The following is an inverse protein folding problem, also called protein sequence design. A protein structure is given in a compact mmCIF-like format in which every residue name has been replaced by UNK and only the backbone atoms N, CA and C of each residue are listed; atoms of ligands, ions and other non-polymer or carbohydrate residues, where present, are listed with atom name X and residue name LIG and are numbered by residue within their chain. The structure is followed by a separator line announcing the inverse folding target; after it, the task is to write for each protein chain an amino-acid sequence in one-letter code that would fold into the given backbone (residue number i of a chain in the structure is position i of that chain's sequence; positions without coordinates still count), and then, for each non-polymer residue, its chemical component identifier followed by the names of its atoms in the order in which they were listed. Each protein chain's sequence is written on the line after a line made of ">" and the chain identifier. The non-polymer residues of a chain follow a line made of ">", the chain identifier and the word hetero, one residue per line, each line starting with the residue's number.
data_IF_094866225590
#
_entry.id   IF_094866225590
#
_cell.length_a   1.000
_cell.length_b   1.000
_cell.length_c   1.000
_cell.angle_alpha   90.00
_cell.angle_beta   90.00
_cell.angle_gamma   90.00
#
_symmetry.space_group_name_H-M   'P 1'
#
loop_
_entity.id
_entity.type
_entity.pdbx_description
1 polymer ?
#
# COMPACT_ATOMS: atom_id res chain seq x y z
N UNK A 1 5.76 4.84 0.70
CA UNK A 1 6.42 4.12 0.55
C UNK A 1 6.93 3.11 1.94
N UNK A 2 6.63 2.32 1.84
CA UNK A 2 6.93 1.52 2.82
C UNK A 2 8.49 1.69 3.97
N UNK A 3 9.29 1.44 3.22
CA UNK A 3 10.59 1.41 3.19
C UNK A 3 11.09 3.21 4.00
N UNK A 4 10.05 4.53 3.55
CA UNK A 4 10.33 5.70 4.40
C UNK A 4 9.10 5.41 5.73
N UNK A 5 8.52 4.96 5.70
CA UNK A 5 7.15 4.25 6.63
C UNK A 5 7.85 4.13 8.05
N UNK A 6 9.41 2.77 7.65
CA UNK A 6 9.67 1.80 8.63
C UNK A 6 11.10 2.57 8.64
N UNK A 7 11.59 3.34 7.79
CA UNK A 7 12.95 3.52 8.28
C UNK A 7 13.04 4.75 8.15
N UNK A 8 13.09 5.61 9.41
CA UNK A 8 12.89 7.01 10.13
C UNK A 8 14.43 8.04 9.85
N UNK A 9 15.54 6.72 9.63
CA UNK A 9 16.58 7.56 9.77
C UNK A 9 17.44 8.00 10.52
N UNK A 10 16.59 8.06 11.79
CA UNK A 10 17.03 8.76 13.08
C UNK A 10 17.47 7.91 14.46
N UNK A 11 16.62 6.61 14.27
CA UNK A 11 16.75 5.85 15.73
C UNK A 11 18.28 5.44 16.13
N UNK A 12 18.55 5.05 17.18
CA UNK A 12 19.88 4.35 17.37
C UNK A 12 19.98 2.84 16.92
N UNK A 13 18.49 1.86 16.73
CA UNK A 13 18.58 0.60 16.40
C UNK A 13 17.85 0.66 15.28
N UNK A 14 18.64 1.31 14.00
CA UNK A 14 18.61 0.65 12.88
C UNK A 14 18.14 -0.59 12.18
N UNK A 15 19.01 -1.40 13.11
CA UNK A 15 18.78 -3.25 12.58
C UNK A 15 17.33 -3.52 12.88
N UNK A 16 16.83 -3.05 13.93
CA UNK A 16 15.13 -3.39 14.74
C UNK A 16 14.48 -2.53 13.80
N UNK A 17 14.62 -1.80 13.07
CA UNK A 17 13.92 -0.66 11.90
C UNK A 17 13.83 -1.73 10.33
N UNK A 18 15.29 -2.28 10.13
CA UNK A 18 15.11 -3.38 8.86
C UNK A 18 14.74 -4.65 9.20
N UNK A 19 14.44 -5.21 10.75
CA UNK A 19 14.02 -5.75 10.83
C UNK A 19 12.65 -6.15 10.80
N UNK A 20 11.74 -5.32 10.76
CA UNK A 20 10.54 -4.68 11.02
C UNK A 20 9.85 -4.71 9.66
N UNK A 21 10.63 -3.91 8.61
CA UNK A 21 10.60 -3.90 7.19
C UNK A 21 10.69 -5.42 6.61
N UNK A 22 11.83 -5.99 6.67
CA UNK A 22 11.49 -7.08 6.37
C UNK A 22 10.51 -7.93 7.03
N UNK A 23 10.10 -8.32 8.00
CA UNK A 23 9.17 -8.96 8.52
C UNK A 23 7.99 -8.67 7.68
N UNK A 24 7.58 -7.00 7.64
CA UNK A 24 6.26 -6.46 6.82
C UNK A 24 6.58 -7.42 5.46
N UNK A 25 7.50 -7.41 4.62
CA UNK A 25 7.36 -7.43 3.35
C UNK A 25 7.44 -8.85 3.20
N UNK A 26 7.97 -10.25 4.50
CA UNK A 26 7.50 -11.54 4.05
C UNK A 26 6.10 -11.82 4.22
N UNK A 27 5.46 -11.23 4.62
CA UNK A 27 3.87 -10.88 5.19
C UNK A 27 2.81 -10.46 4.02
N UNK A 28 3.65 -10.28 3.14
CA UNK A 28 2.85 -9.20 1.87
C UNK A 28 3.14 -10.13 0.75
N UNK A 29 4.87 -10.26 0.04
CA UNK A 29 4.80 -10.07 -0.96
C UNK A 29 6.30 -10.78 -1.07
N UNK A 30 6.81 -10.94 -0.45
CA UNK A 30 8.22 -11.71 -0.35
C UNK A 30 8.06 -13.09 0.16
N UNK A 31 8.62 -14.69 -0.13
CA UNK A 31 8.63 -15.06 0.66
C UNK A 31 9.65 -15.80 1.63
N UNK A 32 9.11 -16.35 2.93
CA UNK A 32 10.35 -16.25 3.97
C UNK A 32 11.91 -16.16 3.71
N UNK A 33 12.40 -15.58 3.98
CA UNK A 33 13.78 -15.94 3.89
C UNK A 33 14.66 -15.41 3.04
N UNK A 34 13.92 -14.73 2.31
CA UNK A 34 14.35 -14.64 1.09
C UNK A 34 15.70 -13.31 1.28
N UNK A 35 15.25 -12.36 1.63
CA UNK A 35 16.23 -11.41 2.60
C UNK A 35 17.00 -11.70 3.77
N UNK A 36 17.41 -10.91 3.99
CA UNK A 36 18.73 -10.71 5.39
C UNK A 36 18.86 -9.94 5.67
N UNK A 37 18.76 -8.81 6.99
CA UNK A 37 19.20 -7.92 7.94
C UNK A 37 20.48 -7.43 7.60
N UNK A 38 21.66 -8.18 7.34
CA UNK A 38 22.76 -8.10 6.93
C UNK A 38 22.76 -7.52 5.60
N UNK A 39 22.43 -7.72 4.71
CA UNK A 39 22.17 -7.32 3.30
C UNK A 39 21.69 -5.77 3.14
N UNK A 40 21.25 -5.05 3.97
CA UNK A 40 20.62 -4.17 3.94
C UNK A 40 21.53 -3.22 5.04
N UNK A 41 21.73 -3.66 6.33
CA UNK A 41 22.10 -2.66 7.42
C UNK A 41 23.22 -1.59 6.69
N UNK A 42 23.75 -1.21 5.58
CA UNK A 42 25.25 -0.61 5.12
C UNK A 42 24.38 0.20 4.23
N UNK A 43 22.88 -0.05 3.59
CA UNK A 43 23.06 0.74 2.38
C UNK A 43 22.00 2.02 2.76
N UNK A 44 22.07 2.64 2.22
CA UNK A 44 21.03 4.22 2.09
C UNK A 44 19.63 3.82 2.24
N UNK A 45 18.72 4.23 2.28
CA UNK A 45 17.41 3.99 1.99
C UNK A 45 16.99 4.00 0.55
N UNK A 46 17.47 4.60 -0.40
CA UNK A 46 17.29 4.78 -1.81
C UNK A 46 18.29 3.34 -2.68
N UNK A 47 19.09 2.72 -2.21
CA UNK A 47 19.53 1.58 -2.20
C UNK A 47 18.72 0.65 -1.61
N UNK A 48 18.40 0.59 -0.89
CA UNK A 48 17.13 -0.35 0.24
C UNK A 48 16.11 -0.48 -0.94
N UNK A 49 15.40 0.41 -1.40
CA UNK A 49 14.24 0.64 -2.05
C UNK A 49 15.02 -0.01 -3.38
N UNK A 50 15.80 0.02 -4.18
CA UNK A 50 16.31 -0.43 -4.96
C UNK A 50 16.43 -2.19 -4.95
N UNK A 51 17.20 -1.96 -4.20
CA UNK A 51 17.62 -3.84 -4.23
C UNK A 51 16.16 -4.64 -3.97
N UNK A 52 15.47 -3.95 -3.08
CA UNK A 52 13.80 -4.75 -3.00
C UNK A 52 13.43 -4.68 -3.93
N UNK A 53 12.83 -3.89 -4.70
CA UNK A 53 12.58 -3.45 -6.07
C UNK A 53 13.17 -5.25 -6.88
N UNK A 54 14.52 -4.64 -7.07
CA UNK A 54 14.97 -6.03 -7.98
C UNK A 54 15.12 -7.76 -7.24
N UNK A 55 14.65 -7.67 -6.47
CA UNK A 55 14.47 -8.70 -5.94
C UNK A 55 12.85 -9.41 -5.72
N UNK A 56 11.56 -8.22 -5.68
CA UNK A 56 10.64 -8.35 -5.96
C UNK A 56 10.04 -8.97 -7.42
N UNK A 57 10.91 -7.90 -8.55
CA UNK A 57 10.94 -8.57 -9.46
C UNK A 57 11.33 -9.52 -10.46
N UNK A 58 12.59 -10.10 -9.49
CA UNK A 58 12.49 -11.63 -9.88
C UNK A 58 11.86 -12.39 -9.47
N UNK A 59 11.27 -12.58 -8.15
CA UNK A 59 10.06 -13.25 -7.47
C UNK A 59 8.96 -13.30 -8.20
N UNK A 60 8.28 -11.93 -9.09
CA UNK A 60 7.39 -11.88 -9.91
C UNK A 60 7.98 -12.60 -11.59
N UNK A 61 8.78 -12.62 -11.51
CA UNK A 61 9.32 -13.16 -13.13
C UNK A 61 9.53 -14.73 -13.16
N UNK A 62 10.01 -15.30 -11.79
CA UNK A 62 10.02 -16.72 -11.34
C UNK A 62 8.40 -17.29 -11.81
N UNK A 63 7.53 -16.50 -10.73
CA UNK A 63 6.01 -16.87 -10.53
C UNK A 63 5.23 -16.38 -12.51
N UNK A 64 5.53 -15.52 -13.08
CA UNK A 64 5.36 -15.57 -14.02
C UNK A 64 5.48 -16.57 -14.84
N UNK A 65 6.68 -17.19 -15.46
CA UNK A 65 7.52 -18.86 -15.49
C UNK A 65 6.79 -19.74 -15.47
N UNK A 66 6.46 -20.04 -14.01
CA UNK A 66 5.87 -21.10 -13.61
C UNK A 66 4.03 -21.16 -14.12
N UNK A 67 3.17 -19.93 -13.86
CA UNK A 67 2.03 -20.09 -14.88
C UNK A 67 1.55 -19.78 -16.11
N UNK A 68 2.62 -19.22 -16.78
CA UNK A 68 2.46 -18.84 -18.16
C UNK A 68 2.32 -17.49 -18.51
N UNK A 69 3.01 -16.79 -19.46
CA UNK A 69 2.45 -15.25 -19.40
C UNK A 69 1.00 -14.84 -19.36
N UNK A 70 0.30 -15.72 -20.66
CA UNK A 70 -0.96 -15.08 -20.99
C UNK A 70 -1.77 -15.79 -19.56
N UNK A 71 -1.37 -16.68 -19.16
CA UNK A 71 -2.10 -17.01 -18.24
C UNK A 71 -1.80 -16.15 -16.60
N UNK A 72 -1.02 -15.72 -16.38
CA UNK A 72 -0.50 -14.57 -15.05
C UNK A 72 -1.25 -13.03 -15.66
N UNK A 73 -1.12 -12.95 -16.91
CA UNK A 73 -2.03 -12.11 -16.96
C UNK A 73 -3.27 -11.79 -16.68
N UNK A 74 -4.07 -12.65 -16.84
CA UNK A 74 -5.48 -13.10 -16.74
C UNK A 74 -5.66 -13.12 -15.10
N UNK A 75 -4.68 -13.33 -14.61
CA UNK A 75 -4.38 -13.51 -12.89
C UNK A 75 -3.95 -11.97 -12.34
N UNK A 76 -3.33 -11.24 -12.92
CA UNK A 76 -3.11 -9.80 -12.40
C UNK A 76 -4.69 -9.00 -13.20
N UNK A 77 -5.18 -9.14 -13.96
CA UNK A 77 -6.61 -8.73 -14.39
C UNK A 77 -7.40 -9.25 -13.30
N UNK A 78 -7.91 -10.37 -13.11
CA UNK A 78 -8.96 -10.91 -11.81
C UNK A 78 -8.07 -10.18 -10.65
N UNK A 79 -7.07 -9.85 -9.78
CA UNK A 79 -6.66 -9.31 -9.01
C UNK A 79 -7.31 -8.56 -8.87
N UNK A 80 -6.17 -7.30 -10.06
CA UNK A 80 -6.90 -5.75 -9.90
C UNK A 80 -8.29 -5.52 -9.93
N UNK A 81 -8.91 -6.00 -10.95
CA UNK A 81 -10.47 -5.94 -10.68
C UNK A 81 -11.78 -5.94 -9.70
N UNK A 82 -10.69 -7.25 -8.50
CA UNK A 82 -11.28 -7.56 -7.26
C UNK A 82 -11.07 -6.93 -5.96
N UNK A 83 -9.61 -5.86 -6.09
CA UNK A 83 -9.16 -4.81 -5.20
C UNK A 83 -9.92 -3.89 -5.56
N UNK A 84 -10.13 -3.64 -6.61
CA UNK A 84 -11.16 -2.28 -7.25
C UNK A 84 -12.60 -2.38 -7.17
N UNK A 85 -13.44 -3.70 -7.21
CA UNK A 85 -14.58 -3.60 -6.75
C UNK A 85 -14.54 -3.15 -5.37
N UNK A 86 -13.92 -4.62 -4.57
CA UNK A 86 -14.23 -4.34 -3.37
C UNK A 86 -13.82 -2.94 -2.89
N UNK A 87 -12.81 -1.69 -2.90
CA UNK A 87 -12.66 -0.60 -2.77
C UNK A 87 -13.70 0.54 -2.77
N UNK A 88 -14.18 0.18 -4.58
CA UNK A 88 -15.21 1.12 -4.97
C UNK A 88 -16.59 1.11 -3.98
N UNK A 89 -16.64 -0.36 -3.80
CA UNK A 89 -17.99 -0.57 -2.54
C UNK A 89 -18.13 -0.16 -1.38
N UNK A 90 -16.46 -0.23 -0.81
CA UNK A 90 -16.47 0.45 0.47
C UNK A 90 -16.40 1.51 0.54
N UNK A 91 -15.96 2.46 -0.79
CA UNK A 91 -15.92 3.73 -0.75
C UNK A 91 -17.38 4.38 -0.97
N UNK A 92 -18.46 3.95 -1.61
CA UNK A 92 -19.80 4.07 -1.78
C UNK A 92 -20.09 4.29 -0.60
N UNK A 93 -20.07 2.81 0.19
CA UNK A 93 -20.84 3.10 1.42
C UNK A 93 -20.27 3.85 2.72
N UNK A 94 -19.23 4.27 2.42
CA UNK A 94 -18.41 5.37 3.38
C UNK A 94 -18.89 6.93 2.98
N UNK A 95 -19.07 7.24 1.79
CA UNK A 95 -19.41 8.46 1.13
C UNK A 95 -21.15 8.33 1.52
N UNK A 96 -22.08 7.31 1.31
CA UNK A 96 -23.54 7.30 2.41
C UNK A 96 -23.49 7.66 3.31
N UNK A 97 -22.81 7.19 4.22
CA UNK A 97 -22.37 7.66 5.85
C UNK A 97 -21.78 9.07 5.98
N UNK A 98 -21.21 8.92 5.21
CA UNK A 98 -20.83 10.95 5.20
C UNK A 98 -21.43 11.51 4.66
N UNK A 99 -22.47 11.43 3.64
CA UNK A 99 -23.65 12.00 3.50
C UNK A 99 -25.05 12.32 4.92
N UNK A 100 -25.28 11.31 4.92
CA UNK A 100 -26.15 11.31 6.55
C UNK A 100 -25.14 11.91 7.68
N UNK A 101 -23.89 11.89 7.75
CA UNK A 101 -23.53 12.54 8.95
C UNK A 101 -22.99 13.87 8.71
N UNK A 102 -22.65 14.53 7.40
CA UNK A 102 -22.71 15.97 7.19
C UNK A 102 -23.47 17.10 7.60
N UNK A 103 -25.16 16.56 7.67
CA UNK A 103 -25.88 17.53 8.23
C UNK A 103 -25.26 18.13 10.07
N UNK A 104 -24.87 17.38 10.61
CA UNK A 104 -24.48 17.34 11.91
C UNK A 104 -23.44 18.08 11.60
N UNK A 105 -22.39 18.07 10.70
CA UNK A 105 -20.81 19.29 10.52
C UNK A 105 -21.24 20.39 10.64
N UNK A 106 -22.07 20.71 9.06
CA UNK A 106 -22.59 22.02 9.36
C UNK A 106 -22.99 23.07 10.44
N UNK A 107 -22.98 22.54 11.64
CA UNK A 107 -23.35 23.10 12.28
C UNK A 107 -22.00 24.24 13.13
N UNK A 108 -20.95 23.98 12.30
CA UNK A 108 -19.57 24.44 13.09
C UNK A 108 -19.57 25.86 11.79
N UNK A 109 -20.76 25.96 10.75
CA UNK A 109 -20.24 27.33 9.96
C UNK A 109 -19.76 27.21 8.89
N UNK A 110 -19.41 26.35 8.69
CA UNK A 110 -18.79 25.34 7.46
C UNK A 110 -20.48 24.84 5.87
N UNK A 111 -20.23 25.65 4.97
CA UNK A 111 -21.44 24.82 3.97
C UNK A 111 -21.08 23.06 3.61
N UNK A 112 -22.19 22.30 3.95
CA UNK A 112 -22.18 21.11 3.85
C UNK A 112 -21.80 20.57 2.26
N UNK A 113 -21.95 21.16 1.57
CA UNK A 113 -21.57 21.28 0.15
C UNK A 113 -19.76 21.17 0.27
N UNK A 114 -19.15 22.27 0.39
CA UNK A 114 -17.57 22.35 0.45
C UNK A 114 -17.20 21.36 1.44
N UNK A 115 -18.05 20.78 2.79
CA UNK A 115 -17.09 19.92 3.82
C UNK A 115 -17.01 18.83 2.95
N UNK A 116 -18.41 18.33 2.40
CA UNK A 116 -18.76 16.92 1.63
C UNK A 116 -18.03 16.60 0.60
N UNK A 117 -17.43 17.84 -0.45
CA UNK A 117 -16.46 17.46 -1.47
C UNK A 117 -14.90 17.75 -0.47
N UNK A 118 -14.61 18.18 0.44
CA UNK A 118 -13.44 17.74 0.72
C UNK A 118 -13.08 16.63 1.44
N UNK A 119 -13.63 16.25 2.68
CA UNK A 119 -13.48 15.57 2.91
C UNK A 119 -13.84 14.34 1.83
N UNK A 120 -15.19 14.29 0.99
CA UNK A 120 -14.92 13.01 -0.19
C UNK A 120 -13.93 13.09 -0.91
N UNK A 121 -13.22 14.11 -1.69
CA UNK A 121 -12.05 14.11 -2.09
C UNK A 121 -10.73 13.26 -1.23
N UNK A 122 -10.72 13.15 0.32
CA UNK A 122 -9.69 12.47 1.25
C UNK A 122 -10.13 11.40 0.79
N UNK A 123 -11.20 10.97 1.39
CA UNK A 123 -12.09 9.66 0.76
C UNK A 123 -11.33 8.98 -0.38
N UNK A 124 -11.73 9.26 -1.61
CA UNK A 124 -11.02 8.69 -2.73
C UNK A 124 -9.66 8.51 -3.07
N UNK A 125 -9.37 10.04 -2.33
CA UNK A 125 -7.13 9.63 -2.34
C UNK A 125 -7.27 8.57 -1.40
N UNK A 126 -7.25 8.27 -0.25
CA UNK A 126 -7.32 7.05 0.84
C UNK A 126 -8.10 5.26 -0.02
N UNK A 127 -8.66 5.77 -0.93
CA UNK A 127 -9.45 4.21 -1.65
C UNK A 127 -8.31 3.95 -2.93
N UNK A 128 -7.99 5.17 -3.60
CA UNK A 128 -6.83 4.89 -4.33
C UNK A 128 -5.74 4.43 -3.96
N UNK A 129 -4.88 5.30 -2.91
CA UNK A 129 -3.61 4.42 -2.09
C UNK A 129 -4.34 3.26 -1.35
N UNK A 130 -5.54 2.88 -1.44
CA UNK A 130 -5.37 1.32 -0.62
C UNK A 130 -5.67 0.26 -2.20
N UNK A 131 -5.64 0.61 -3.02
CA UNK A 131 -5.41 0.12 -4.62
C UNK A 131 -4.47 -0.13 -4.89
N UNK A 132 -3.38 0.55 -4.59
CA UNK A 132 -1.99 0.74 -4.72
C UNK A 132 -1.02 -0.18 -4.32
#
# INVERSE_FOLDING_TARGET
>A
DAVKAHLDGVNENYEEEIGKLIQYLEDICLPHGTVKSEDLIDLSNDEIITKLIDILMKVYLEKELEFGEEQFREVERVILLRVVDQKWMDHIDNMDHLKQGIGLRAYKQLDPIQAYQMEGSAMFEEMINGIK
#
